data_IF_056635271941
#
_entry.id   IF_056635271941
#
_cell.length_a   1.000
_cell.length_b   1.000
_cell.length_c   1.000
_cell.angle_alpha   90.00
_cell.angle_beta   90.00
_cell.angle_gamma   90.00
#
_symmetry.space_group_name_H-M   'P 1'
#
loop_
_entity.id
_entity.type
_entity.pdbx_description
1 polymer ?
#
# COMPACT_ATOMS: atom_id res chain seq x y z
N UNK A 1 11.41 -30.50 -4.69
CA UNK A 1 10.56 -28.77 -4.92
C UNK A 1 11.38 -28.42 -3.69
N UNK A 2 11.58 -26.74 -4.22
CA UNK A 2 13.38 -26.26 -3.74
C UNK A 2 12.86 -25.26 -2.85
N UNK A 3 13.45 -25.96 -1.22
CA UNK A 3 13.63 -24.62 -0.38
C UNK A 3 13.92 -23.07 -0.36
N UNK A 4 14.42 -23.04 -1.61
CA UNK A 4 14.82 -21.69 -1.74
C UNK A 4 14.02 -20.47 -2.17
N UNK A 5 13.27 -21.14 -3.23
CA UNK A 5 12.08 -20.14 -3.72
C UNK A 5 11.23 -19.72 -2.93
N UNK A 6 10.64 -20.23 -2.26
CA UNK A 6 9.78 -20.33 -0.38
C UNK A 6 10.33 -18.75 -0.17
N UNK A 7 11.52 -18.92 0.23
CA UNK A 7 12.47 -17.82 1.17
C UNK A 7 12.47 -16.84 0.56
N UNK A 8 12.80 -16.51 -0.89
CA UNK A 8 12.56 -15.27 -1.72
C UNK A 8 11.19 -14.71 -1.66
N UNK A 9 10.37 -15.70 -2.00
CA UNK A 9 9.19 -14.75 -1.70
C UNK A 9 8.28 -14.86 -0.49
N UNK A 10 9.03 -15.27 0.51
CA UNK A 10 8.94 -14.71 1.93
C UNK A 10 9.16 -13.71 2.68
N UNK A 11 10.40 -13.17 1.89
CA UNK A 11 11.30 -12.31 2.18
C UNK A 11 10.88 -10.84 1.51
N UNK A 12 10.15 -11.09 0.19
CA UNK A 12 9.50 -10.51 -0.39
C UNK A 12 8.28 -9.44 -0.33
N UNK A 13 7.26 -10.76 0.19
CA UNK A 13 6.24 -10.58 0.90
C UNK A 13 6.33 -9.77 2.77
N UNK A 14 7.33 -10.16 3.21
CA UNK A 14 7.64 -9.49 4.44
C UNK A 14 8.12 -8.11 4.24
N UNK A 15 8.97 -7.64 3.50
CA UNK A 15 8.82 -6.59 2.74
C UNK A 15 8.03 -5.82 2.40
N UNK A 16 7.47 -6.33 1.89
CA UNK A 16 5.85 -5.50 1.13
C UNK A 16 5.21 -4.75 2.22
N UNK A 17 5.07 -5.82 3.59
CA UNK A 17 4.00 -5.77 4.48
C UNK A 17 5.05 -4.65 5.55
N UNK A 18 6.10 -5.11 5.46
CA UNK A 18 7.05 -3.57 6.62
C UNK A 18 6.45 -2.40 5.71
N UNK A 19 6.81 -1.95 4.32
CA UNK A 19 6.74 -0.95 3.57
C UNK A 19 5.09 -0.09 3.83
N UNK A 20 4.33 -1.32 3.76
CA UNK A 20 2.77 -1.10 3.69
C UNK A 20 2.86 -0.42 5.20
N UNK A 21 3.32 -1.13 6.42
CA UNK A 21 3.47 -0.58 7.56
C UNK A 21 4.05 1.04 7.65
N UNK A 22 4.92 0.84 7.31
CA UNK A 22 5.65 2.19 7.60
C UNK A 22 4.87 3.30 6.60
N UNK A 23 4.26 3.22 5.67
CA UNK A 23 3.32 4.08 4.95
C UNK A 23 2.26 4.51 6.00
N UNK A 24 1.70 3.29 6.59
CA UNK A 24 0.65 4.00 7.63
C UNK A 24 1.24 4.64 8.54
N UNK A 25 2.14 4.35 8.80
CA UNK A 25 3.02 5.71 10.27
C UNK A 25 3.26 6.75 9.61
N UNK A 26 3.85 6.62 8.82
CA UNK A 26 3.84 8.15 8.12
C UNK A 26 3.01 8.88 7.89
N UNK A 27 2.10 8.35 7.42
CA UNK A 27 0.84 8.63 6.41
C UNK A 27 -0.15 9.30 7.93
N UNK A 28 -0.06 8.52 8.88
CA UNK A 28 -0.92 8.92 10.28
C UNK A 28 0.48 10.46 10.98
N UNK A 29 1.24 10.15 11.29
CA UNK A 29 2.01 11.53 11.75
C UNK A 29 1.96 12.26 11.01
N UNK A 30 2.39 12.39 9.05
CA UNK A 30 1.85 13.55 8.69
C UNK A 30 0.39 14.27 8.67
N UNK A 31 -0.79 13.54 8.39
CA UNK A 31 -2.01 13.67 8.58
C UNK A 31 -2.20 14.45 9.65
N UNK A 32 -1.61 14.13 10.60
CA UNK A 32 -1.79 14.94 12.12
C UNK A 32 -1.25 15.92 12.43
N UNK A 33 0.01 17.00 11.50
CA UNK A 33 0.29 17.92 11.15
C UNK A 33 -0.05 18.67 10.26
N UNK A 34 -0.36 18.04 9.21
CA UNK A 34 -0.43 19.06 8.11
C UNK A 34 -2.47 19.35 7.81
N UNK A 35 -3.28 17.94 8.21
CA UNK A 35 -4.35 17.92 8.34
C UNK A 35 -5.27 17.44 6.51
N UNK A 36 -4.33 17.40 6.02
CA UNK A 36 -3.92 17.45 4.62
C UNK A 36 -4.32 16.09 3.97
N UNK A 37 -5.12 15.10 3.65
CA UNK A 37 -5.39 14.07 3.02
C UNK A 37 -4.55 13.68 2.18
N UNK A 38 -4.63 14.32 0.83
CA UNK A 38 -3.91 14.23 -0.29
C UNK A 38 -2.10 14.29 -0.24
N UNK A 39 -1.99 15.31 0.59
CA UNK A 39 -0.33 15.78 0.91
C UNK A 39 -0.07 14.80 1.70
N UNK A 40 -0.75 14.13 2.83
CA UNK A 40 -0.37 12.81 3.40
C UNK A 40 0.34 11.37 2.99
N UNK A 41 -0.95 11.28 2.43
CA UNK A 41 -0.87 10.14 1.00
C UNK A 41 0.56 10.30 0.29
N UNK A 42 0.57 11.49 -0.66
CA UNK A 42 2.36 11.47 -1.15
C UNK A 42 3.12 11.42 -0.44
N UNK A 43 3.39 12.33 0.71
CA UNK A 43 4.70 12.01 1.90
C UNK A 43 5.10 10.59 2.07
N UNK A 44 3.88 9.71 2.61
CA UNK A 44 3.65 8.66 2.89
C UNK A 44 4.22 7.53 1.80
N UNK A 45 3.79 7.98 0.35
CA UNK A 45 4.24 6.97 -0.71
C UNK A 45 5.77 7.35 -0.83
N UNK A 46 6.27 8.29 -1.25
CA UNK A 46 8.09 9.00 -1.21
C UNK A 46 8.68 8.08 0.34
N UNK A 47 8.55 8.38 1.31
CA UNK A 47 8.70 7.98 2.72
C UNK A 47 9.06 6.08 2.44
N UNK A 48 7.20 5.41 1.70
CA UNK A 48 7.68 3.91 2.01
C UNK A 48 8.60 3.51 0.69
N UNK A 49 8.30 4.21 -0.67
CA UNK A 49 9.21 4.22 -1.37
C UNK A 49 11.29 4.16 -0.91
N UNK A 50 11.45 4.94 -0.51
CA UNK A 50 13.05 5.12 -0.08
C UNK A 50 13.54 4.24 1.25
N UNK A 51 12.31 3.97 1.95
CA UNK A 51 12.30 2.55 2.99
C UNK A 51 12.14 1.38 2.44
N UNK A 52 11.42 1.05 1.44
CA UNK A 52 12.10 0.05 0.24
C UNK A 52 13.58 -0.64 -0.06
N UNK A 53 13.38 1.06 -0.42
CA UNK A 53 15.14 1.09 -1.02
C UNK A 53 16.14 0.41 -0.44
N UNK A 54 15.94 1.24 1.38
CA UNK A 54 16.97 1.50 2.09
C UNK A 54 17.31 -0.45 2.40
N UNK A 55 15.58 -1.01 2.73
CA UNK A 55 15.43 -2.15 3.07
C UNK A 55 16.34 -2.78 2.51
N UNK A 56 16.46 -2.52 0.64
CA UNK A 56 16.69 -3.83 -0.19
C UNK A 56 18.22 -3.64 0.05
N UNK A 57 18.61 -2.61 0.01
CA UNK A 57 20.34 -2.48 -0.02
C UNK A 57 20.31 -3.05 1.73
N UNK A 58 20.42 -3.56 3.13
CA UNK A 58 20.50 -4.03 3.85
C UNK A 58 20.15 -5.39 3.67
N UNK A 59 19.13 -6.10 3.47
CA UNK A 59 18.85 -7.12 3.35
C UNK A 59 19.31 -8.11 1.79
N UNK A 60 19.34 -7.00 0.66
CA UNK A 60 19.93 -8.58 -0.36
C UNK A 60 21.15 -8.58 -0.20
N UNK A 61 22.01 -7.54 0.15
CA UNK A 61 23.43 -7.28 0.07
C UNK A 61 24.42 -8.42 0.55
N UNK A 62 23.67 -9.03 1.45
CA UNK A 62 24.10 -10.49 2.27
C UNK A 62 24.35 -11.73 1.10
N UNK A 63 24.71 -11.56 -0.09
CA UNK A 63 25.30 -12.50 -0.96
C UNK A 63 25.10 -12.91 -2.35
N UNK A 64 24.04 -12.54 -2.99
CA UNK A 64 23.33 -13.20 -3.79
C UNK A 64 22.65 -11.78 -5.29
N UNK A 65 23.45 -10.96 -4.93
CA UNK A 65 22.92 -10.06 -6.47
C UNK A 65 24.70 -9.55 -7.29
N UNK A 66 24.86 -10.47 -8.43
CA UNK A 66 26.21 -10.23 -9.19
C UNK A 66 25.98 -8.90 -9.55
N UNK A 67 25.00 -8.27 -9.58
CA UNK A 67 25.56 -6.86 -10.33
C UNK A 67 24.61 -5.62 -10.29
N UNK A 68 24.68 -4.41 -9.94
CA UNK A 68 23.98 -3.28 -9.77
C UNK A 68 23.04 -2.88 -10.38
N UNK A 69 23.24 -3.20 -11.42
CA UNK A 69 22.43 -2.80 -12.56
C UNK A 69 21.14 -3.72 -12.85
N UNK A 70 21.09 -4.71 -12.42
CA UNK A 70 20.11 -5.77 -12.10
C UNK A 70 19.13 -5.12 -10.96
N UNK A 71 20.37 -4.92 -9.93
CA UNK A 71 18.79 -3.87 -8.71
C UNK A 71 18.02 -3.06 -9.11
N UNK A 72 19.27 -2.21 -10.11
CA UNK A 72 18.33 -0.75 -10.23
C UNK A 72 17.37 -0.98 -10.92
N UNK A 73 17.47 -1.69 -12.51
CA UNK A 73 16.33 -2.08 -12.70
C UNK A 73 14.81 -3.01 -12.05
N UNK A 74 15.25 -4.14 -11.18
CA UNK A 74 14.01 -4.27 -10.17
C UNK A 74 13.39 -3.10 -9.34
N UNK A 75 14.20 -2.10 -8.86
CA UNK A 75 13.99 -1.02 -8.03
C UNK A 75 13.07 -0.10 -9.00
N UNK A 76 13.69 0.14 -10.20
CA UNK A 76 12.67 1.21 -11.52
C UNK A 76 11.64 0.43 -11.63
N UNK A 77 11.04 -0.97 -11.72
CA UNK A 77 10.47 -1.67 -11.76
C UNK A 77 9.18 -1.42 -10.68
N UNK A 78 9.70 -2.10 -9.53
CA UNK A 78 9.03 -1.07 -8.04
C UNK A 78 8.63 0.22 -7.78
N UNK A 79 9.25 0.87 -8.19
CA UNK A 79 8.75 2.14 -8.55
C UNK A 79 7.56 2.58 -9.92
N UNK A 80 7.82 2.19 -10.26
CA UNK A 80 6.65 1.99 -11.96
C UNK A 80 5.65 1.37 -11.33
N UNK A 81 5.37 0.07 -10.55
CA UNK A 81 4.68 -0.38 -9.99
C UNK A 81 3.67 0.20 -8.67
N UNK A 82 4.35 0.69 -8.23
CA UNK A 82 4.23 1.83 -6.83
C UNK A 82 3.64 2.97 -7.50
N UNK A 83 4.22 3.70 -8.48
CA UNK A 83 3.48 5.00 -9.23
C UNK A 83 2.05 4.37 -10.01
N UNK A 84 2.09 3.25 -10.72
CA UNK A 84 1.00 2.33 -11.01
C UNK A 84 -0.21 2.43 -10.36
N UNK A 85 0.11 1.77 -9.02
CA UNK A 85 -0.72 1.30 -8.19
C UNK A 85 -1.33 2.73 -7.43
N UNK A 86 -0.26 3.98 -7.11
CA UNK A 86 -0.82 5.18 -6.67
C UNK A 86 -1.88 5.88 -7.80
N UNK A 87 -1.52 5.55 -9.00
CA UNK A 87 -2.44 6.34 -9.77
C UNK A 87 -4.03 5.38 -9.61
N UNK A 88 -4.51 4.51 -9.77
CA UNK A 88 -4.92 3.66 -9.18
C UNK A 88 -5.95 3.94 -7.78
N UNK A 89 -5.33 4.51 -6.79
CA UNK A 89 -5.53 4.77 -5.44
C UNK A 89 -6.37 5.83 -5.63
N UNK A 90 -6.06 7.25 -6.67
CA UNK A 90 -6.26 7.95 -6.98
C UNK A 90 -7.73 8.20 -7.50
N UNK A 91 -7.46 7.17 -8.61
CA UNK A 91 -8.89 7.18 -9.82
C UNK A 91 -9.46 6.17 -8.67
N UNK A 92 -9.45 5.06 -7.65
CA UNK A 92 -10.51 4.72 -7.15
C UNK A 92 -11.30 5.65 -6.05
N UNK A 93 -10.13 6.08 -5.24
CA UNK A 93 -10.63 7.16 -4.40
C UNK A 93 -11.57 7.98 -5.17
N UNK A 94 -11.47 9.27 -6.53
CA UNK A 94 -12.58 9.94 -6.83
C UNK A 94 -13.58 9.10 -7.54
N UNK A 95 -13.36 7.51 -8.10
CA UNK A 95 -14.49 7.06 -8.08
C UNK A 95 -15.66 6.61 -6.69
N UNK A 96 -15.27 6.40 -6.04
CA UNK A 96 -15.80 5.54 -4.93
C UNK A 96 -15.91 6.50 -3.88
N UNK A 97 -15.19 7.62 -3.81
CA UNK A 97 -14.85 8.88 -2.47
C UNK A 97 -16.00 9.88 -3.05
N UNK A 98 -15.78 10.58 -4.42
CA UNK A 98 -15.93 11.80 -4.56
C UNK A 98 -17.25 11.53 -5.62
N UNK A 99 -16.90 11.28 -6.74
CA UNK A 99 -18.22 11.12 -7.85
C UNK A 99 -19.35 9.94 -7.49
N UNK A 100 -19.28 8.90 -6.52
CA UNK A 100 -20.46 7.72 -6.23
C UNK A 100 -20.21 7.77 -4.67
N UNK A 101 -20.10 8.08 -4.15
CA UNK A 101 -20.03 7.95 -2.42
C UNK A 101 -21.26 7.66 -2.14
N UNK A 102 -22.54 8.36 -2.54
CA UNK A 102 -23.91 7.93 -1.87
C UNK A 102 -23.88 6.66 -2.44
N UNK A 103 -23.85 6.08 -3.68
CA UNK A 103 -24.25 4.76 -4.02
C UNK A 103 -23.59 3.77 -3.36
N UNK A 104 -22.16 4.12 -3.01
CA UNK A 104 -21.37 2.92 -2.02
C UNK A 104 -21.44 3.43 -0.81
N UNK A 105 -21.99 4.48 -0.12
CA UNK A 105 -22.84 4.25 1.31
C UNK A 105 -24.01 3.61 1.16
N UNK A 106 -24.38 3.42 0.37
CA UNK A 106 -25.89 2.98 0.32
C UNK A 106 -25.74 1.17 0.33
N UNK A 107 -24.97 1.02 -0.67
CA UNK A 107 -24.78 -0.51 -1.60
C UNK A 107 -24.22 -1.00 0.30
N UNK A 108 -23.60 -0.13 1.02
CA UNK A 108 -23.07 -1.02 1.64
C UNK A 108 -23.30 -0.74 3.26
N UNK A 109 -24.52 -0.16 3.36
CA UNK A 109 -25.44 0.18 4.66
C UNK A 109 -24.65 1.03 5.39
N UNK A 110 -24.00 1.77 4.55
CA UNK A 110 -22.93 2.50 6.35
C UNK A 110 -23.68 3.26 6.92
N UNK A 111 -25.03 3.97 6.27
CA UNK A 111 -25.79 4.81 7.43
C UNK A 111 -26.79 4.11 8.43
N UNK A 112 -26.28 3.00 8.50
CA UNK A 112 -27.05 1.97 9.37
C UNK A 112 -26.66 1.44 10.70
N UNK A 113 -24.92 1.72 10.75
CA UNK A 113 -24.11 1.99 11.37
C UNK A 113 -24.14 2.76 12.88
N UNK A 114 -24.00 1.95 14.06
CA UNK A 114 -23.75 3.17 15.01
C UNK A 114 -22.40 3.63 15.51
N UNK A 115 -22.46 4.85 14.82
CA UNK A 115 -20.93 6.13 15.06
C UNK A 115 -20.88 6.48 16.35
N UNK A 116 -21.70 6.01 17.20
CA UNK A 116 -21.47 6.57 18.87
C UNK A 116 -20.81 5.40 19.50
N UNK A 117 -20.57 4.40 19.56
CA UNK A 117 -20.70 3.01 20.26
C UNK A 117 -19.28 2.64 19.69
N UNK A 118 -18.40 1.83 20.66
CA UNK A 118 -17.47 1.12 20.30
C UNK A 118 -16.30 1.55 19.80
N UNK A 119 -15.61 0.91 18.41
CA UNK A 119 -14.49 1.31 17.99
C UNK A 119 -14.47 2.82 16.94
N UNK A 120 -15.54 3.22 16.61
CA UNK A 120 -15.99 4.16 16.13
C UNK A 120 -15.54 5.52 16.67
N UNK A 121 -15.28 5.24 18.02
CA UNK A 121 -15.33 6.13 18.90
C UNK A 121 -14.02 6.62 19.44
N UNK A 122 -13.33 5.53 19.04
CA UNK A 122 -11.66 5.63 19.25
C UNK A 122 -11.11 6.78 19.19
N UNK A 123 -10.62 7.96 19.69
CA UNK A 123 -9.67 8.92 19.45
C UNK A 123 -9.03 9.21 18.06
N UNK A 124 -7.92 7.93 17.83
CA UNK A 124 -7.19 8.21 17.07
C UNK A 124 -7.80 7.37 15.28
N UNK A 125 -9.11 6.77 15.96
CA UNK A 125 -9.46 6.05 14.44
C UNK A 125 -10.91 7.06 14.15
N UNK A 126 -11.28 7.66 14.85
CA UNK A 126 -12.75 9.09 14.90
C UNK A 126 -12.82 9.49 13.39
N UNK A 127 -11.21 10.53 13.21
CA UNK A 127 -11.12 10.88 12.18
C UNK A 127 -11.11 9.85 10.53
N UNK A 128 -11.24 8.55 10.50
CA UNK A 128 -11.49 7.47 9.43
C UNK A 128 -12.32 6.57 9.88
N UNK A 129 -12.81 6.55 10.36
CA UNK A 129 -14.42 5.34 10.41
C UNK A 129 -15.07 6.32 11.28
N UNK A 130 -15.13 7.81 11.97
CA UNK A 130 -16.87 7.70 12.98
C UNK A 130 -17.64 8.42 11.81
N UNK A 131 -17.48 8.28 10.58
CA UNK A 131 -19.32 8.81 9.69
C UNK A 131 -18.92 7.78 9.10
N UNK A 132 -20.14 7.83 8.00
CA UNK A 132 -19.94 7.19 6.90
C UNK A 132 -19.21 7.43 5.62
N UNK A 133 -18.93 8.26 5.79
CA UNK A 133 -18.49 9.22 4.57
C UNK A 133 -16.46 8.74 4.67
N UNK A 134 -15.99 9.09 6.09
CA UNK A 134 -14.79 8.47 6.30
C UNK A 134 -14.63 7.08 6.03
N UNK A 135 -15.47 6.29 6.90
CA UNK A 135 -15.93 4.67 6.64
C UNK A 135 -15.63 4.15 5.50
N UNK A 136 -16.71 4.55 4.84
CA UNK A 136 -16.44 4.48 3.01
C UNK A 136 -15.34 4.51 2.46
N UNK A 137 -14.15 5.71 2.51
CA UNK A 137 -12.95 5.93 2.08
C UNK A 137 -12.17 4.95 2.62
N UNK A 138 -12.34 4.49 3.91
CA UNK A 138 -11.18 3.95 4.68
C UNK A 138 -11.44 2.64 4.19
N UNK A 139 -12.77 1.96 3.99
CA UNK A 139 -12.67 0.27 3.40
C UNK A 139 -12.12 0.55 2.11
N UNK A 140 -12.59 1.65 1.20
CA UNK A 140 -11.77 1.34 0.10
C UNK A 140 -10.48 1.95 0.09
N UNK A 141 -9.89 2.52 0.99
CA UNK A 141 -8.28 2.80 0.81
C UNK A 141 -7.84 0.93 1.62
N UNK A 142 -8.49 0.48 2.23
CA UNK A 142 -7.70 -0.81 2.74
C UNK A 142 -7.83 -1.75 1.27
N UNK A 143 -8.89 -1.56 0.71
CA UNK A 143 -9.03 -2.80 -0.32
C UNK A 143 -8.22 -2.09 -1.63
N UNK A 144 -7.65 -1.21 -1.25
CA UNK A 144 -6.62 -0.48 -2.78
C UNK A 144 -5.18 -0.81 -1.87
N UNK A 145 -5.31 -0.73 -0.96
CA UNK A 145 -4.24 -1.55 -0.36
C UNK A 145 -3.97 -3.23 -0.69
N UNK A 146 -5.02 -3.76 -0.32
CA UNK A 146 -4.86 -5.39 -0.90
C UNK A 146 -4.25 -5.38 -2.20
N UNK A 147 -5.20 -4.56 -3.03
CA UNK A 147 -4.72 -4.62 -4.30
C UNK A 147 -3.71 -4.59 -5.06
N UNK A 148 -3.01 -3.30 -3.81
CA UNK A 148 -1.62 -2.88 -4.57
C UNK A 148 -0.39 -3.86 -3.92
N UNK A 149 -0.76 -4.94 -3.26
CA UNK A 149 0.18 -5.58 -2.39
C UNK A 149 -0.08 -7.31 -3.38
N UNK A 150 -1.23 -7.37 -4.01
CA UNK A 150 -1.65 -8.17 -5.05
C UNK A 150 -0.92 -8.06 -6.63
N UNK A 151 -1.28 -6.60 -6.72
CA UNK A 151 -0.30 -6.33 -8.16
C UNK A 151 1.12 -5.98 -8.25
N UNK A 152 1.65 -5.55 -7.02
CA UNK A 152 3.29 -5.86 -7.07
C UNK A 152 3.56 -7.32 -6.81
N UNK A 153 2.71 -7.79 -6.11
CA UNK A 153 3.13 -9.55 -6.16
C UNK A 153 3.03 -10.16 -7.65
N UNK A 154 1.94 -9.96 -8.34
CA UNK A 154 1.83 -10.29 -9.71
C UNK A 154 3.17 -9.71 -10.49
N UNK A 155 3.21 -8.46 -10.67
CA UNK A 155 4.51 -7.67 -11.34
C UNK A 155 5.78 -8.14 -11.16
N UNK A 156 5.72 -8.72 -9.55
CA UNK A 156 7.19 -9.40 -9.36
C UNK A 156 7.24 -10.80 -10.05
N UNK A 157 6.50 -11.30 -9.95
CA UNK A 157 6.41 -12.89 -10.33
C UNK A 157 6.50 -12.95 -12.04
N UNK A 158 5.63 -11.78 -12.89
CA UNK A 158 6.17 -12.12 -14.09
C UNK A 158 7.05 -11.30 -15.02
N UNK A 159 7.67 -10.27 -14.48
CA UNK A 159 8.98 -9.19 -14.63
C UNK A 159 9.81 -9.79 -13.91
N UNK A 160 10.44 -10.72 -12.66
CA UNK A 160 11.43 -10.83 -12.21
C UNK A 160 11.68 -12.43 -12.41
N UNK A 161 10.38 -13.17 -12.14
CA UNK A 161 10.72 -14.54 -12.67
C UNK A 161 10.93 -15.11 -13.77
N UNK A 162 10.65 -14.30 -14.60
CA UNK A 162 10.67 -14.58 -16.18
C UNK A 162 12.48 -15.37 -16.60
N UNK A 163 13.48 -15.13 -15.55
CA UNK A 163 14.91 -14.84 -15.60
C UNK A 163 15.77 -15.92 -15.22
N UNK A 164 15.09 -17.13 -14.19
CA UNK A 164 15.12 -18.55 -14.11
C UNK A 164 14.48 -19.55 -14.55
N UNK A 165 14.18 -19.53 -16.24
CA UNK A 165 14.35 -20.83 -17.47
C UNK A 165 14.43 -20.27 -18.43
N UNK A 166 15.46 -20.32 -19.07
CA UNK A 166 16.63 -20.59 -19.95
C UNK A 166 18.25 -20.47 -19.53
#
# INVERSE_FOLDING_TARGET
MNKSKHREIMRYLIIGVLTTVVYFLVRFSVFSLVQSGLLSVVVAQIAAILFAFATNKWFVFQNQAKDFQELCHQFVLFCLARGFVFLLDIGITLLTVEWYSAFFISIMRLEQLDYTTGLFTLPFLKPYIGNPITLNAFIFALVTQILAIMINYVLSKYLIFKKEYN
#
